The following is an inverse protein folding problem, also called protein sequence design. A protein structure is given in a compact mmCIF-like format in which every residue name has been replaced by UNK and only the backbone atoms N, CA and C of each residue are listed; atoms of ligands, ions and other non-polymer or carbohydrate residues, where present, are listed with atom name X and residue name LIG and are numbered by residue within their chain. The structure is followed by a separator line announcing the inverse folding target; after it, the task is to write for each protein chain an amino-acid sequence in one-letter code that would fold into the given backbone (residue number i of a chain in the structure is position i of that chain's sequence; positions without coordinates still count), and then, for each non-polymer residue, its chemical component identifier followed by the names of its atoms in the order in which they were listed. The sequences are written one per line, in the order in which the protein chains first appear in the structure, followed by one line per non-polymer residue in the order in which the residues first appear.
data_IF_621107618056
#
_entry.id   IF_621107618056
#
_cell.length_a   1.000
_cell.length_b   1.000
_cell.length_c   1.000
_cell.angle_alpha   90.00
_cell.angle_beta   90.00
_cell.angle_gamma   90.00
#
_symmetry.space_group_name_H-M   'P 1'
#
loop_
_entity.id
_entity.type
_entity.pdbx_description
1 polymer ?
#
# COMPACT_ATOMS: atom_id res chain seq x y z
N UNK A 1 -36.24 16.00 3.36
CA UNK A 1 -36.49 14.67 2.43
C UNK A 1 -35.12 14.40 3.50
N UNK A 2 -35.32 13.50 4.64
CA UNK A 2 -34.13 12.82 5.46
C UNK A 2 -34.53 11.25 5.37
N UNK A 3 -33.76 10.92 4.04
CA UNK A 3 -33.87 8.95 3.80
C UNK A 3 -32.59 8.85 5.12
N UNK A 4 -33.56 7.75 5.96
CA UNK A 4 -32.86 7.00 7.14
C UNK A 4 -32.05 6.02 5.98
N UNK A 5 -30.69 6.23 6.23
CA UNK A 5 -29.55 4.65 5.81
C UNK A 5 -29.72 3.95 7.17
N UNK A 6 -30.87 3.75 7.92
CA UNK A 6 -30.76 3.13 9.27
C UNK A 6 -30.71 1.55 9.22
N UNK A 7 -30.99 0.87 8.05
CA UNK A 7 -31.48 -0.59 7.74
C UNK A 7 -30.26 -1.44 6.28
N UNK A 8 -29.04 -0.91 6.43
CA UNK A 8 -28.01 -1.70 5.58
C UNK A 8 -26.96 -3.06 7.20
N UNK A 9 -28.63 -3.78 6.93
CA UNK A 9 -27.44 -4.93 7.79
C UNK A 9 -26.22 -5.44 7.26
N UNK A 10 -25.03 -5.04 8.24
CA UNK A 10 -23.82 -4.84 7.64
C UNK A 10 -23.63 -6.28 8.69
N UNK A 11 -22.88 -7.56 8.07
CA UNK A 11 -22.86 -8.63 8.80
C UNK A 11 -21.92 -8.10 10.58
N UNK A 12 -22.60 -8.84 11.53
CA UNK A 12 -21.22 -9.05 12.32
C UNK A 12 -19.81 -9.02 11.67
N UNK A 13 -19.17 -7.98 13.12
CA UNK A 13 -17.38 -7.70 12.42
C UNK A 13 -16.87 -9.46 12.72
N UNK A 14 -17.35 -10.04 13.58
CA UNK A 14 -17.32 -11.60 13.63
C UNK A 14 -17.28 -12.59 12.72
N UNK A 15 -18.27 -12.54 11.60
CA UNK A 15 -18.37 -12.92 10.75
C UNK A 15 -17.01 -12.77 9.45
N UNK A 16 -16.47 -11.15 9.37
CA UNK A 16 -15.31 -11.29 8.98
C UNK A 16 -14.32 -11.76 8.97
N UNK A 17 -14.21 -11.32 10.45
CA UNK A 17 -12.67 -12.38 11.54
C UNK A 17 -13.07 -13.55 11.18
N UNK A 18 -14.00 -14.67 10.86
CA UNK A 18 -14.06 -15.98 10.58
C UNK A 18 -13.74 -16.52 9.50
N UNK A 19 -13.38 -15.62 8.06
CA UNK A 19 -12.82 -15.84 6.74
C UNK A 19 -11.67 -15.51 6.56
N UNK A 20 -10.95 -15.13 7.35
CA UNK A 20 -9.83 -14.54 6.78
C UNK A 20 -8.20 -15.92 7.10
N UNK A 21 -8.71 -17.28 6.98
CA UNK A 21 -7.72 -18.05 7.14
C UNK A 21 -6.92 -18.25 5.43
N UNK A 22 -7.85 -17.82 4.71
CA UNK A 22 -7.39 -17.63 3.39
C UNK A 22 -6.83 -17.24 2.79
N UNK A 23 -6.44 -15.80 3.37
CA UNK A 23 -6.32 -14.38 3.08
C UNK A 23 -4.97 -13.75 3.26
N UNK A 24 -4.36 -13.66 2.78
CA UNK A 24 -2.92 -12.95 2.94
C UNK A 24 -2.71 -11.46 3.04
N UNK A 25 -3.11 -10.83 4.57
CA UNK A 25 -3.26 -9.76 5.11
C UNK A 25 -1.47 -8.82 4.72
N UNK A 26 -1.40 -7.65 4.21
CA UNK A 26 -0.35 -6.88 3.71
C UNK A 26 -0.64 -5.42 4.44
N UNK A 27 0.70 -5.06 4.69
CA UNK A 27 0.65 -3.55 5.02
C UNK A 27 1.73 -2.97 4.46
N UNK A 28 1.36 -1.46 4.60
CA UNK A 28 2.58 -0.62 4.06
C UNK A 28 4.03 -0.56 4.99
N UNK A 29 5.17 -0.72 4.49
CA UNK A 29 6.04 -0.79 5.27
C UNK A 29 6.14 0.65 6.66
N UNK A 30 6.47 0.97 7.76
CA UNK A 30 6.35 1.82 8.41
C UNK A 30 7.82 2.62 8.48
N UNK A 31 8.05 3.53 7.46
CA UNK A 31 9.45 4.54 7.55
C UNK A 31 10.23 4.24 8.72
N UNK A 32 11.67 4.67 8.39
CA UNK A 32 12.14 4.50 9.46
C UNK A 32 13.10 6.11 9.69
N UNK A 33 12.89 6.79 10.60
CA UNK A 33 13.86 8.01 10.28
C UNK A 33 15.25 7.81 10.22
N UNK A 34 15.34 8.84 9.58
CA UNK A 34 16.99 9.03 9.27
C UNK A 34 17.65 10.47 9.89
N UNK A 35 18.71 10.41 10.61
CA UNK A 35 18.70 11.32 11.22
C UNK A 35 20.26 12.36 10.11
N UNK A 36 20.12 11.73 9.20
CA UNK A 36 21.63 12.53 8.70
C UNK A 36 20.24 13.17 8.12
N UNK A 37 19.19 12.92 7.36
CA UNK A 37 18.25 13.59 6.38
C UNK A 37 16.90 14.50 6.80
N UNK A 38 17.54 13.83 8.67
CA UNK A 38 15.94 14.42 9.24
C UNK A 38 14.51 13.90 8.45
N UNK A 39 14.44 13.05 8.57
CA UNK A 39 13.08 12.51 7.65
C UNK A 39 12.77 11.37 8.09
N UNK A 40 11.63 10.64 7.63
CA UNK A 40 11.33 9.49 7.65
C UNK A 40 11.47 8.34 6.13
N UNK A 41 11.82 7.75 6.20
CA UNK A 41 12.88 7.32 4.84
C UNK A 41 12.37 5.41 4.59
N UNK A 42 11.77 5.50 3.53
CA UNK A 42 11.95 4.15 3.23
C UNK A 42 13.22 3.71 1.75
N UNK A 43 13.71 2.79 2.36
CA UNK A 43 15.30 2.00 1.38
C UNK A 43 14.57 1.20 0.59
N UNK A 44 14.45 2.16 -1.01
CA UNK A 44 13.86 1.48 -2.33
C UNK A 44 15.05 0.92 -2.53
N UNK A 45 16.87 0.43 -1.77
CA UNK A 45 17.81 0.17 -3.03
C UNK A 45 17.72 0.90 -4.32
N UNK A 46 17.66 1.96 -4.75
CA UNK A 46 17.82 2.63 -5.99
C UNK A 46 16.69 2.93 -6.62
N UNK A 47 16.00 2.00 -6.60
CA UNK A 47 14.78 1.67 -7.44
C UNK A 47 13.86 2.82 -7.68
N UNK A 48 13.20 3.96 -6.67
CA UNK A 48 12.51 4.62 -6.37
C UNK A 48 13.78 6.26 -6.42
N UNK A 49 13.72 7.27 -6.87
CA UNK A 49 14.92 8.06 -7.25
C UNK A 49 14.35 9.62 -6.77
N UNK A 50 12.44 9.47 -6.72
CA UNK A 50 11.85 10.59 -6.55
C UNK A 50 11.13 10.51 -5.66
N UNK A 51 11.04 11.70 -4.85
CA UNK A 51 9.70 11.53 -3.80
C UNK A 51 8.65 12.00 -4.34
N UNK A 52 7.47 11.06 -3.47
CA UNK A 52 6.27 11.21 -3.97
C UNK A 52 5.27 10.50 -3.12
N UNK A 53 3.80 10.61 -2.52
CA UNK A 53 3.11 9.95 -1.49
C UNK A 53 2.81 8.81 -1.94
N UNK A 54 3.28 8.76 -3.57
CA UNK A 54 2.82 7.17 -4.01
C UNK A 54 3.96 6.29 -3.60
N UNK A 55 5.22 6.50 -3.03
CA UNK A 55 6.03 5.53 -3.02
C UNK A 55 6.04 4.87 -1.61
N UNK A 56 5.78 3.80 -2.19
CA UNK A 56 5.42 2.20 -0.79
C UNK A 56 5.97 1.25 -0.94
N UNK A 57 6.16 0.49 0.31
CA UNK A 57 6.52 -1.44 0.11
C UNK A 57 5.06 -1.80 0.81
N UNK A 58 5.16 -3.03 0.46
CA UNK A 58 4.01 -3.75 1.13
C UNK A 58 5.38 -5.01 1.75
N UNK A 59 4.52 -5.18 3.10
CA UNK A 59 4.96 -6.15 3.85
C UNK A 59 4.06 -6.96 4.69
N UNK A 60 4.33 -8.13 5.01
CA UNK A 60 3.42 -9.13 5.84
C UNK A 60 4.81 -8.83 7.24
N UNK A 61 3.70 -8.75 8.23
CA UNK A 61 3.91 -8.73 9.58
C UNK A 61 4.75 -9.59 10.49
N UNK A 62 5.01 -11.05 9.73
CA UNK A 62 5.73 -12.31 9.94
C UNK A 62 7.25 -12.03 9.83
N UNK A 63 7.43 -10.95 8.38
CA UNK A 63 8.58 -10.83 8.19
C UNK A 63 8.64 -9.35 7.43
N UNK A 64 9.03 -8.49 8.14
CA UNK A 64 9.14 -7.02 7.72
C UNK A 64 10.01 -6.71 6.32
N UNK A 65 11.02 -7.49 5.95
CA UNK A 65 12.27 -7.45 5.63
C UNK A 65 11.70 -8.15 4.20
N UNK A 66 10.88 -8.94 4.17
CA UNK A 66 10.57 -9.61 2.72
C UNK A 66 9.19 -8.66 2.31
N UNK A 67 9.82 -7.65 1.72
CA UNK A 67 9.13 -6.90 0.89
C UNK A 67 8.40 -7.66 -0.39
N UNK A 68 7.18 -7.64 -0.53
CA UNK A 68 6.11 -8.32 -1.41
C UNK A 68 5.59 -7.58 -2.37
N UNK A 69 5.73 -6.40 -2.42
CA UNK A 69 5.84 -5.44 -3.20
C UNK A 69 6.60 -4.29 -3.10
N UNK A 70 7.04 -3.27 -4.03
CA UNK A 70 7.64 -2.03 -3.84
C UNK A 70 7.43 -1.47 -5.25
N UNK A 71 6.83 0.11 -4.80
CA UNK A 71 5.66 0.97 -5.56
C UNK A 71 6.81 2.20 -5.86
N UNK A 72 6.99 3.07 -6.88
CA UNK A 72 7.58 4.69 -6.53
C UNK A 72 7.72 5.40 -7.66
N UNK A 73 8.16 6.29 -7.85
CA UNK A 73 8.66 7.12 -9.07
C UNK A 73 9.98 7.50 -9.12
N UNK A 74 10.55 7.57 -10.38
CA UNK A 74 11.81 7.55 -11.26
C UNK A 74 12.06 8.71 -12.01
N UNK A 75 10.91 9.11 -12.27
CA UNK A 75 10.67 10.64 -13.24
C UNK A 75 9.70 11.06 -13.66
N UNK A 76 9.62 11.88 -14.53
CA UNK A 76 7.92 12.29 -14.65
C UNK A 76 7.15 10.97 -15.32
N UNK A 77 6.00 11.00 -14.56
CA UNK A 77 4.76 9.71 -15.13
C UNK A 77 5.59 8.34 -15.31
N UNK A 78 6.55 7.99 -14.36
CA UNK A 78 7.71 6.99 -14.80
C UNK A 78 7.64 6.35 -13.36
N UNK A 79 7.39 5.12 -13.40
CA UNK A 79 7.09 3.99 -12.00
C UNK A 79 7.93 3.10 -12.27
N UNK A 80 8.34 2.65 -11.30
CA UNK A 80 8.74 1.14 -10.79
C UNK A 80 7.88 0.16 -10.25
N UNK A 81 7.94 -0.84 -10.37
CA UNK A 81 6.97 -1.83 -9.60
C UNK A 81 7.27 -2.92 -9.84
N UNK A 82 8.37 -3.33 -7.92
CA UNK A 82 8.63 -4.85 -8.18
C UNK A 82 7.86 -5.68 -7.20
N UNK A 83 7.63 -6.82 -7.65
CA UNK A 83 7.19 -7.47 -7.11
C UNK A 83 7.66 -8.73 -6.80
N UNK A 84 7.22 -9.68 -5.63
CA UNK A 84 7.54 -11.00 -5.51
C UNK A 84 5.91 -11.88 -4.93
N UNK A 85 6.20 -13.15 -4.69
CA UNK A 85 5.18 -14.07 -4.02
C UNK A 85 4.88 -13.30 -2.57
N UNK A 86 3.69 -13.88 -2.97
CA UNK A 86 2.16 -14.19 -3.01
C UNK A 86 1.81 -13.62 -4.04
N UNK A 87 2.10 -12.25 -4.62
CA UNK A 87 1.78 -11.54 -5.67
C UNK A 87 2.05 -11.63 -6.97
N UNK A 88 0.26 -11.33 -7.90
CA UNK A 88 0.91 -11.93 -9.42
C UNK A 88 0.72 -10.42 -9.76
N UNK A 89 1.48 -10.14 -11.66
CA UNK A 89 1.39 -8.83 -11.93
C UNK A 89 0.24 -8.17 -12.24
N UNK A 90 -1.24 -8.79 -12.48
CA UNK A 90 -2.12 -8.08 -12.61
C UNK A 90 -2.33 -7.57 -10.83
N UNK A 91 -2.77 -8.25 -9.46
CA UNK A 91 -2.79 -8.32 -8.28
C UNK A 91 -1.76 -6.87 -7.99
N UNK A 92 -0.48 -6.96 -8.31
CA UNK A 92 0.01 -5.82 -7.99
C UNK A 92 0.31 -4.56 -8.97
N UNK A 93 -0.44 -4.84 -10.04
CA UNK A 93 -0.70 -3.45 -10.98
C UNK A 93 -2.18 -3.12 -10.54
N UNK A 94 -2.72 -3.49 -10.07
CA UNK A 94 -3.97 -3.19 -9.47
C UNK A 94 -4.32 -2.38 -8.44
N UNK A 95 -3.24 -3.02 -7.45
CA UNK A 95 -2.70 -2.05 -6.09
C UNK A 95 -1.89 -0.90 -6.48
N UNK A 96 -0.86 -0.65 -7.49
CA UNK A 96 -0.27 0.28 -8.28
C UNK A 96 -1.59 1.08 -8.76
N UNK A 97 -2.61 0.80 -9.20
CA UNK A 97 -3.15 1.88 -10.23
C UNK A 97 -4.44 2.76 -8.56
N UNK A 98 -4.60 1.88 -7.68
CA UNK A 98 -4.94 1.98 -6.70
C UNK A 98 -4.76 3.13 -6.06
N UNK A 99 -3.15 3.51 -5.45
CA UNK A 99 -2.77 4.47 -5.21
C UNK A 99 -2.05 6.23 -6.23
N UNK A 100 -2.79 6.21 -7.61
CA UNK A 100 -3.92 6.87 -8.08
C UNK A 100 -4.46 8.02 -7.80
N UNK A 101 -5.32 6.76 -7.20
CA UNK A 101 -6.25 8.03 -6.51
C UNK A 101 -6.18 9.29 -6.10
N UNK A 102 -6.83 10.32 -6.47
CA UNK A 102 -6.26 11.69 -6.15
C UNK A 102 -7.40 12.01 -4.82
N UNK A 103 -6.75 12.53 -4.04
CA UNK A 103 -7.24 13.61 -3.17
C UNK A 103 -7.29 14.63 -3.87
N UNK A 104 -8.73 15.42 -3.94
CA UNK A 104 -8.91 16.31 -5.15
C UNK A 104 -8.67 17.43 -4.73
N UNK A 105 -7.83 17.58 -3.43
CA UNK A 105 -7.20 18.99 -3.33
C UNK A 105 -5.59 18.38 -2.35
N UNK A 106 -4.72 19.12 -3.36
CA UNK A 106 -3.29 19.46 -3.04
C UNK A 106 -2.76 19.12 -4.14
N UNK A 107 -2.29 19.93 -5.53
CA UNK A 107 -1.28 20.16 -6.31
C UNK A 107 -0.60 21.02 -5.03
#
# INVERSE_FOLDING_TARGET
MLRNFASVNFPPLAYYFQNMDNVVELHNKTPIWNDETQSYVLNFHGRVTQASVKNFQLVHDSDPEYIVMQFGRTADDIFTMDFRYPLCAFQAFAIALSSFDGKLACE
#
